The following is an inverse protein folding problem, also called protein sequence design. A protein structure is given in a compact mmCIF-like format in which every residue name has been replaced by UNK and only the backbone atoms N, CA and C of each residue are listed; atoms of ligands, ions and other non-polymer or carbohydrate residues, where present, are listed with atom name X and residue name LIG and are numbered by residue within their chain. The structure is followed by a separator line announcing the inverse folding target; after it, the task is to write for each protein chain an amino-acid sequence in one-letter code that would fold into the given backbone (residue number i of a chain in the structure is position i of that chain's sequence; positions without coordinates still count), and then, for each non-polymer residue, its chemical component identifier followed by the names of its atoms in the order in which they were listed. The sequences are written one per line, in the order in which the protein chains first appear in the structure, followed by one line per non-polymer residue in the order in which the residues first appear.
data_IF_669572147975
#
_entry.id   IF_669572147975
#
_cell.length_a   1.000
_cell.length_b   1.000
_cell.length_c   1.000
_cell.angle_alpha   90.00
_cell.angle_beta   90.00
_cell.angle_gamma   90.00
#
_symmetry.space_group_name_H-M   'P 1'
#
loop_
_entity.id
_entity.type
_entity.pdbx_description
1 polymer ?
#
# COMPACT_ATOMS: atom_id res chain seq x y z
N UNK A 1 70.23 -39.96 -54.70
CA UNK A 1 68.52 -40.66 -53.97
C UNK A 1 67.71 -39.44 -54.15
N UNK A 2 66.85 -39.72 -54.80
CA UNK A 2 65.25 -39.28 -54.48
C UNK A 2 64.54 -39.86 -53.60
N UNK A 3 63.79 -38.85 -52.94
CA UNK A 3 62.84 -38.94 -52.36
C UNK A 3 62.20 -37.04 -52.24
N UNK A 4 61.54 -36.73 -52.68
CA UNK A 4 59.94 -36.94 -53.16
C UNK A 4 58.64 -36.04 -52.34
N UNK A 5 58.90 -34.81 -52.48
CA UNK A 5 58.15 -34.13 -51.71
C UNK A 5 56.53 -34.56 -52.26
N UNK A 6 55.71 -35.27 -51.45
CA UNK A 6 54.13 -35.25 -50.63
C UNK A 6 53.56 -34.69 -49.80
N UNK A 7 53.39 -33.67 -49.66
CA UNK A 7 52.83 -32.99 -48.40
C UNK A 7 51.53 -32.45 -48.39
N UNK A 8 50.58 -33.31 -48.78
CA UNK A 8 49.11 -32.83 -47.88
C UNK A 8 48.61 -31.07 -48.37
N UNK A 9 47.56 -31.17 -49.10
CA UNK A 9 46.82 -29.58 -48.93
C UNK A 9 45.98 -29.76 -47.65
N UNK A 10 46.36 -28.46 -47.27
CA UNK A 10 45.10 -28.04 -46.36
C UNK A 10 44.08 -27.42 -46.18
N UNK A 11 43.17 -27.71 -46.19
CA UNK A 11 41.75 -27.03 -46.08
C UNK A 11 41.92 -25.66 -45.46
N UNK A 12 42.24 -24.64 -46.31
CA UNK A 12 41.84 -22.70 -46.17
C UNK A 12 40.58 -22.95 -46.26
N UNK A 13 39.66 -23.33 -45.22
CA UNK A 13 38.53 -22.98 -45.50
C UNK A 13 37.63 -23.33 -43.84
N UNK A 14 38.14 -22.84 -42.54
CA UNK A 14 36.67 -23.20 -41.59
C UNK A 14 37.34 -22.61 -40.48
N UNK A 15 38.54 -21.69 -40.59
CA UNK A 15 38.19 -20.60 -38.91
C UNK A 15 37.63 -19.37 -38.87
N UNK A 16 37.69 -18.60 -40.21
CA UNK A 16 36.86 -17.48 -40.66
C UNK A 16 35.21 -17.48 -40.01
N UNK A 17 34.51 -18.82 -40.47
CA UNK A 17 33.41 -19.22 -40.12
C UNK A 17 32.65 -19.43 -39.01
N UNK A 18 33.37 -20.48 -37.95
CA UNK A 18 33.63 -20.43 -36.51
C UNK A 18 33.95 -18.99 -35.53
N UNK A 19 34.53 -18.14 -35.95
CA UNK A 19 34.54 -17.07 -35.70
C UNK A 19 33.39 -16.03 -35.68
N UNK A 20 32.93 -16.05 -36.82
CA UNK A 20 31.64 -15.18 -37.11
C UNK A 20 30.48 -15.77 -36.80
N UNK A 21 30.10 -16.92 -36.04
CA UNK A 21 29.35 -18.02 -35.58
C UNK A 21 29.18 -17.56 -34.33
N UNK A 22 31.18 -18.08 -32.98
CA UNK A 22 30.90 -17.22 -31.80
C UNK A 22 30.44 -15.75 -31.61
N UNK A 23 30.49 -14.87 -32.42
CA UNK A 23 30.04 -12.90 -32.73
C UNK A 23 28.77 -13.31 -32.65
N UNK A 24 28.11 -13.89 -33.83
CA UNK A 24 26.53 -13.91 -33.33
C UNK A 24 25.68 -14.36 -32.60
N UNK A 25 26.40 -15.43 -31.78
CA UNK A 25 25.77 -15.94 -30.68
C UNK A 25 25.54 -15.17 -29.22
N UNK A 26 27.13 -14.54 -29.46
CA UNK A 26 26.79 -13.20 -28.68
C UNK A 26 26.21 -12.58 -28.52
N UNK A 27 25.39 -11.87 -29.93
CA UNK A 27 25.13 -10.86 -30.24
C UNK A 27 23.74 -11.18 -30.14
N UNK A 28 23.50 -12.41 -30.34
CA UNK A 28 22.00 -13.16 -29.96
C UNK A 28 21.20 -13.19 -28.90
N UNK A 29 22.45 -13.42 -27.83
CA UNK A 29 21.94 -13.60 -26.63
C UNK A 29 21.74 -12.30 -26.16
N UNK A 30 22.74 -11.42 -26.18
CA UNK A 30 22.36 -9.90 -26.20
C UNK A 30 21.08 -9.46 -26.01
N UNK A 31 20.60 -9.82 -27.53
CA UNK A 31 19.89 -9.30 -27.88
C UNK A 31 18.55 -9.92 -27.30
N UNK A 32 18.22 -11.08 -27.06
CA UNK A 32 17.40 -11.91 -26.81
C UNK A 32 17.19 -11.07 -24.88
N UNK A 33 18.60 -11.03 -24.29
CA UNK A 33 18.31 -10.44 -23.05
C UNK A 33 17.62 -8.84 -23.26
N UNK A 34 18.06 -8.00 -24.14
CA UNK A 34 17.29 -6.52 -24.23
C UNK A 34 16.03 -6.87 -24.46
N UNK A 35 15.59 -7.76 -25.23
CA UNK A 35 14.26 -7.95 -25.87
C UNK A 35 13.84 -8.59 -24.31
N UNK A 36 14.02 -9.64 -23.94
CA UNK A 36 13.39 -10.02 -22.55
C UNK A 36 13.50 -8.93 -21.35
N UNK A 37 14.55 -8.01 -21.45
CA UNK A 37 14.13 -6.71 -20.44
C UNK A 37 12.88 -5.82 -21.12
N UNK A 38 12.82 -5.69 -22.35
CA UNK A 38 11.75 -4.85 -23.25
C UNK A 38 10.35 -5.72 -22.62
N UNK A 39 10.04 -6.46 -23.08
CA UNK A 39 9.24 -7.59 -22.34
C UNK A 39 8.48 -7.69 -20.87
N UNK A 40 9.66 -7.79 -20.02
CA UNK A 40 9.30 -7.80 -18.83
C UNK A 40 8.91 -6.26 -18.66
N UNK A 41 9.63 -5.25 -18.41
CA UNK A 41 9.26 -3.93 -18.60
C UNK A 41 8.12 -3.58 -19.48
N UNK A 42 7.74 -4.16 -20.88
CA UNK A 42 6.15 -4.03 -21.14
C UNK A 42 5.20 -4.96 -20.32
N UNK A 43 5.56 -5.94 -19.65
CA UNK A 43 4.54 -6.95 -18.90
C UNK A 43 4.15 -5.75 -17.85
N UNK A 44 5.18 -5.19 -17.02
CA UNK A 44 5.25 -4.77 -15.69
C UNK A 44 4.97 -2.95 -15.99
N UNK A 45 5.12 -3.12 -17.01
CA UNK A 45 4.23 -1.52 -17.61
C UNK A 45 2.81 -2.14 -18.65
N UNK A 46 2.34 -2.86 -18.83
CA UNK A 46 1.35 -3.10 -18.91
C UNK A 46 0.42 -3.21 -17.92
N UNK A 47 0.53 -4.14 -16.80
CA UNK A 47 0.22 -4.08 -15.50
C UNK A 47 0.31 -2.13 -15.13
N UNK A 48 0.64 -1.45 -15.22
CA UNK A 48 1.02 0.07 -14.69
C UNK A 48 0.02 0.59 -15.71
N UNK A 49 -0.63 0.41 -17.05
CA UNK A 49 -1.12 1.03 -17.45
C UNK A 49 -2.45 1.57 -17.08
N UNK A 50 -3.05 -0.02 -16.33
CA UNK A 50 -4.75 0.14 -16.30
C UNK A 50 -4.45 1.13 -14.95
N UNK A 51 -3.43 1.26 -14.26
CA UNK A 51 -3.22 1.63 -12.71
C UNK A 51 -2.94 3.30 -12.88
N UNK A 52 -2.09 3.58 -13.82
CA UNK A 52 -1.92 5.33 -14.29
C UNK A 52 -3.15 6.13 -15.03
N UNK A 53 -3.65 5.20 -15.88
CA UNK A 53 -5.25 5.59 -16.54
C UNK A 53 -6.44 6.35 -15.27
N UNK A 54 -6.17 4.94 -14.38
CA UNK A 54 -6.87 5.27 -12.73
C UNK A 54 -6.39 6.28 -11.72
N UNK A 55 -5.51 6.33 -11.79
CA UNK A 55 -5.31 7.31 -10.96
C UNK A 55 -4.99 9.47 -11.77
N UNK A 56 -4.84 9.28 -12.81
CA UNK A 56 -4.48 10.46 -13.47
C UNK A 56 -5.00 10.81 -14.91
N UNK A 57 -6.45 9.87 -15.12
CA UNK A 57 -7.00 10.59 -15.71
C UNK A 57 -8.68 10.63 -16.23
N UNK A 58 -9.80 11.68 -15.33
CA UNK A 58 -11.00 10.65 -15.03
C UNK A 58 -12.03 11.49 -15.92
N UNK A 59 -11.53 11.53 -17.41
CA UNK A 59 -11.92 11.60 -18.35
C UNK A 59 -11.45 10.91 -19.70
N UNK A 60 -12.38 9.38 -19.58
CA UNK A 60 -12.72 8.47 -20.63
C UNK A 60 -13.27 6.97 -20.50
N UNK A 61 -14.16 6.98 -18.97
CA UNK A 61 -14.51 5.37 -18.52
C UNK A 61 -16.32 5.68 -19.19
N UNK A 62 -16.48 5.55 -20.01
CA UNK A 62 -18.12 5.50 -20.22
C UNK A 62 -18.48 4.41 -19.17
N UNK A 63 -19.85 4.12 -18.99
CA UNK A 63 -20.41 3.39 -18.04
C UNK A 63 -20.50 2.28 -18.72
N UNK A 64 -19.77 0.48 -18.21
CA UNK A 64 -20.60 -0.86 -18.35
C UNK A 64 -20.94 -1.03 -17.19
N UNK A 65 -22.14 0.01 -16.41
CA UNK A 65 -22.62 -1.00 -15.43
C UNK A 65 -23.17 -2.23 -15.45
N UNK A 66 -22.65 -3.14 -15.48
CA UNK A 66 -23.47 -4.83 -15.24
C UNK A 66 -24.12 -4.55 -13.82
N UNK A 67 -25.19 -4.39 -13.30
CA UNK A 67 -25.82 -4.38 -12.02
C UNK A 67 -25.61 -5.95 -11.71
N UNK A 68 -24.83 -6.87 -11.47
CA UNK A 68 -24.50 -7.78 -10.60
C UNK A 68 -25.59 -8.02 -9.28
N UNK A 69 -26.96 -8.14 -9.63
CA UNK A 69 -27.72 -8.34 -8.23
C UNK A 69 -27.70 -10.22 -8.30
N UNK A 70 -26.40 -9.73 -6.70
CA UNK A 70 -26.13 -11.21 -6.40
C UNK A 70 -27.26 -11.66 -5.24
N UNK A 71 -28.00 -12.76 -5.97
CA UNK A 71 -29.06 -13.58 -5.10
C UNK A 71 -28.39 -14.04 -3.83
N UNK A 72 -28.73 -13.39 -2.56
CA UNK A 72 -27.84 -15.07 -1.52
C UNK A 72 -28.80 -15.99 -1.13
N UNK A 73 -28.08 -17.14 -1.22
CA UNK A 73 -28.38 -18.44 -1.25
C UNK A 73 -28.88 -18.81 0.16
N UNK A 74 -29.44 -17.95 1.06
CA UNK A 74 -30.19 -18.06 2.31
C UNK A 74 -31.11 -16.82 2.12
N UNK A 75 -32.18 -16.73 2.22
CA UNK A 75 -33.73 -15.99 1.57
C UNK A 75 -33.66 -14.90 3.09
N UNK A 76 -32.94 -14.02 3.45
CA UNK A 76 -33.15 -13.02 4.41
C UNK A 76 -32.09 -12.30 3.17
N UNK A 77 -32.84 -10.88 3.36
CA UNK A 77 -32.24 -9.73 2.02
C UNK A 77 -31.12 -9.02 3.29
N UNK A 78 -30.30 -9.22 2.87
CA UNK A 78 -28.97 -8.41 3.48
C UNK A 78 -29.34 -6.97 3.40
N UNK A 79 -29.80 -6.13 4.46
CA UNK A 79 -30.03 -4.73 4.53
C UNK A 79 -29.17 -3.97 3.85
N UNK A 80 -29.18 -3.91 2.46
CA UNK A 80 -28.75 -3.23 1.98
C UNK A 80 -28.53 -1.86 2.89
N UNK A 81 -27.28 -1.20 2.88
CA UNK A 81 -26.82 -0.29 3.75
C UNK A 81 -27.16 0.92 3.10
N UNK A 82 -27.70 1.72 3.84
CA UNK A 82 -28.75 3.26 3.12
C UNK A 82 -27.35 3.90 3.06
N UNK A 83 -26.90 4.55 2.71
CA UNK A 83 -25.63 5.37 2.54
C UNK A 83 -26.05 6.76 2.31
N UNK A 84 -25.18 7.73 3.14
CA UNK A 84 -25.49 8.96 2.96
C UNK A 84 -25.39 9.46 1.33
N UNK A 85 -25.86 10.53 0.57
CA UNK A 85 -26.00 10.90 -0.55
C UNK A 85 -24.52 11.96 -0.97
N UNK A 86 -24.33 11.90 -2.03
CA UNK A 86 -22.78 12.51 -2.77
C UNK A 86 -22.73 13.52 -1.92
N UNK A 87 -23.94 14.61 -1.61
CA UNK A 87 -24.13 16.17 -1.67
C UNK A 87 -23.85 16.14 -0.06
N UNK A 88 -24.54 14.99 0.63
CA UNK A 88 -24.18 14.88 2.05
C UNK A 88 -22.61 14.79 2.59
N UNK A 89 -21.76 13.70 1.92
CA UNK A 89 -20.73 13.59 1.98
C UNK A 89 -19.63 14.97 1.32
N UNK A 90 -20.20 15.53 0.93
CA UNK A 90 -19.42 16.94 0.46
C UNK A 90 -20.13 18.09 1.24
N UNK A 91 -20.96 18.01 1.87
CA UNK A 91 -21.32 18.84 3.18
C UNK A 91 -20.42 18.21 3.93
N UNK A 92 -20.21 17.21 4.68
CA UNK A 92 -19.40 17.14 5.49
C UNK A 92 -17.99 17.36 5.67
N UNK A 93 -17.18 17.31 4.88
CA UNK A 93 -16.07 18.38 4.02
C UNK A 93 -16.16 19.59 4.08
N UNK A 94 -17.58 20.39 3.86
CA UNK A 94 -16.91 21.31 3.77
C UNK A 94 -17.07 22.18 5.11
N UNK A 95 -17.74 21.50 5.91
CA UNK A 95 -18.56 21.69 7.11
C UNK A 95 -16.82 20.95 8.17
N UNK A 96 -15.69 20.62 7.67
CA UNK A 96 -14.42 20.92 8.24
C UNK A 96 -13.66 22.14 8.76
N UNK A 97 -13.13 22.19 9.86
CA UNK A 97 -12.68 23.82 10.38
C UNK A 97 -11.49 24.33 9.49
N UNK A 98 -10.70 23.41 8.63
CA UNK A 98 -9.65 23.80 8.09
C UNK A 98 -10.65 24.15 6.57
N UNK A 99 -11.12 23.64 5.76
CA UNK A 99 -11.57 23.32 4.63
C UNK A 99 -12.80 25.05 4.74
N UNK A 100 -13.73 24.65 5.46
CA UNK A 100 -14.45 25.94 5.34
C UNK A 100 -13.49 27.18 5.58
N UNK A 101 -12.49 27.37 6.09
CA UNK A 101 -11.55 28.62 6.19
C UNK A 101 -11.27 28.94 5.04
N UNK A 102 -10.64 28.09 4.40
CA UNK A 102 -10.01 27.66 2.88
C UNK A 102 -11.41 28.69 2.13
N UNK A 103 -12.49 27.74 2.45
CA UNK A 103 -13.82 28.38 1.52
C UNK A 103 -13.95 29.98 1.94
N UNK A 104 -14.08 30.86 2.76
CA UNK A 104 -13.98 32.03 2.76
C UNK A 104 -12.64 32.68 2.70
N UNK A 105 -11.29 31.95 2.96
CA UNK A 105 -10.24 32.72 2.03
C UNK A 105 -10.67 32.61 0.33
N UNK A 106 -10.67 31.58 0.14
CA UNK A 106 -11.12 31.73 -1.41
C UNK A 106 -12.17 32.70 -1.72
N UNK A 107 -13.21 32.97 -1.53
CA UNK A 107 -14.37 33.83 -1.47
C UNK A 107 -13.99 35.32 -1.78
N UNK A 108 -13.02 35.81 -0.37
CA UNK A 108 -12.37 37.18 -0.77
C UNK A 108 -10.70 37.24 -1.87
N UNK A 109 -10.40 36.55 -2.23
CA UNK A 109 -8.80 36.26 -3.39
C UNK A 109 -9.23 36.16 -4.74
N UNK A 110 -10.31 35.64 -4.94
CA UNK A 110 -10.44 35.20 -6.20
C UNK A 110 -9.95 33.76 -7.15
N UNK A 111 -9.98 33.11 -5.37
CA UNK A 111 -9.72 31.30 -5.62
C UNK A 111 -10.71 30.33 -5.67
N UNK A 112 -10.72 29.67 -6.74
CA UNK A 112 -11.86 28.55 -6.99
C UNK A 112 -11.65 27.58 -6.12
N UNK A 113 -12.72 27.30 -5.39
CA UNK A 113 -12.62 25.67 -4.58
C UNK A 113 -14.01 24.66 -5.47
N UNK A 114 -13.98 23.30 -5.79
CA UNK A 114 -14.45 22.45 -6.39
C UNK A 114 -14.19 21.38 -5.88
N UNK A 115 -15.73 21.24 -5.27
CA UNK A 115 -15.84 19.65 -4.88
C UNK A 115 -16.31 18.54 -5.89
N UNK A 116 -16.05 18.07 -5.70
CA UNK A 116 -16.72 16.60 -6.07
C UNK A 116 -16.92 15.23 -5.10
N UNK A 117 -16.92 14.14 -6.00
CA UNK A 117 -17.25 13.06 -5.34
C UNK A 117 -16.49 12.08 -6.75
N UNK A 118 -15.69 11.24 -5.91
CA UNK A 118 -14.61 11.22 -7.45
C UNK A 118 -15.58 9.35 -7.87
N UNK A 119 -15.62 8.64 -6.52
CA UNK A 119 -16.13 7.31 -6.38
C UNK A 119 -17.31 6.89 -5.71
N UNK A 120 -18.97 6.43 -6.15
CA UNK A 120 -19.75 6.03 -5.25
C UNK A 120 -19.46 4.58 -4.49
N UNK A 121 -19.84 4.84 -3.04
CA UNK A 121 -19.79 3.85 -2.24
C UNK A 121 -20.00 2.57 -2.42
N UNK A 122 -19.47 0.96 -2.01
CA UNK A 122 -19.67 -0.20 -2.22
C UNK A 122 -20.50 -0.72 -1.26
N UNK A 123 -20.49 -2.08 -0.79
CA UNK A 123 -20.59 -2.82 0.21
C UNK A 123 -19.79 -3.38 0.31
N UNK A 124 -18.53 -3.36 -0.50
CA UNK A 124 -17.16 -3.92 -0.12
C UNK A 124 -16.44 -2.83 0.12
N UNK A 125 -16.71 -1.49 0.25
CA UNK A 125 -15.52 -0.05 0.38
C UNK A 125 -16.62 0.86 0.53
N UNK A 126 -17.25 1.26 1.74
CA UNK A 126 -18.51 1.95 1.78
C UNK A 126 -17.98 3.36 2.25
N UNK A 127 -16.98 3.78 1.42
CA UNK A 127 -16.28 5.35 1.80
C UNK A 127 -16.25 5.99 0.54
N UNK A 128 -16.83 7.83 0.74
CA UNK A 128 -17.10 8.47 -0.32
C UNK A 128 -15.93 9.49 -0.28
N UNK A 129 -15.01 9.27 -1.61
CA UNK A 129 -13.69 9.58 -2.01
C UNK A 129 -14.18 11.17 -2.42
N UNK A 130 -14.06 12.18 -1.98
CA UNK A 130 -14.19 13.61 -1.76
C UNK A 130 -13.34 14.43 -2.28
N UNK A 131 -12.94 14.78 -3.64
CA UNK A 131 -12.14 15.51 -4.39
C UNK A 131 -12.01 17.19 -3.54
N UNK A 132 -11.70 17.93 -3.78
CA UNK A 132 -11.25 19.38 -3.49
C UNK A 132 -10.22 20.11 -4.10
N UNK A 133 -10.69 20.11 -5.56
CA UNK A 133 -9.16 21.25 -6.06
C UNK A 133 -9.66 22.60 -5.48
N UNK A 134 -8.22 23.40 -5.66
CA UNK A 134 -7.78 24.59 -5.09
C UNK A 134 -7.38 25.36 -6.55
N UNK A 135 -7.92 26.39 -7.20
CA UNK A 135 -7.52 26.75 -8.00
C UNK A 135 -7.47 27.82 -8.26
N UNK A 136 -5.89 28.39 -8.22
CA UNK A 136 -5.71 29.94 -7.75
C UNK A 136 -5.01 30.54 -9.37
N UNK A 137 -4.99 32.14 -9.86
CA UNK A 137 -4.63 32.54 -11.04
C UNK A 137 -3.14 32.29 -10.71
N UNK A 138 -2.30 32.31 -9.86
CA UNK A 138 -0.67 32.35 -9.84
C UNK A 138 -0.15 31.05 -9.41
N UNK A 139 -1.29 29.84 -9.18
CA UNK A 139 -0.14 28.81 -8.66
C UNK A 139 -0.75 27.48 -9.47
N UNK A 140 -0.31 26.39 -9.62
CA UNK A 140 -0.67 24.97 -10.30
C UNK A 140 -2.02 24.80 -9.32
N UNK A 141 -2.82 24.05 -9.79
CA UNK A 141 -4.04 23.29 -9.02
C UNK A 141 -3.60 22.87 -8.08
N UNK A 142 -3.73 22.86 -6.93
CA UNK A 142 -3.97 21.95 -5.57
C UNK A 142 -5.27 20.97 -5.60
N UNK A 143 -4.53 19.97 -5.42
CA UNK A 143 -5.92 18.68 -5.17
C UNK A 143 -5.91 17.55 -4.07
N UNK A 144 -6.47 18.39 -3.24
CA UNK A 144 -7.16 17.20 -1.48
C UNK A 144 -7.78 16.46 -1.93
N UNK A 145 -7.64 15.16 -1.35
CA UNK A 145 -8.73 13.96 -0.94
C UNK A 145 -9.27 13.84 0.76
N UNK A 146 -10.48 13.88 0.53
CA UNK A 146 -11.03 13.63 1.90
C UNK A 146 -11.29 12.15 1.73
N UNK A 147 -11.36 11.37 2.77
CA UNK A 147 -12.41 10.44 2.79
C UNK A 147 -13.84 10.47 4.26
N UNK A 148 -14.93 9.97 3.24
CA UNK A 148 -15.87 10.05 4.57
C UNK A 148 -16.70 8.60 4.26
N UNK A 149 -16.96 8.12 5.60
CA UNK A 149 -17.83 6.93 5.87
C UNK A 149 -18.98 7.39 5.01
N UNK A 150 -19.48 6.02 4.05
CA UNK A 150 -20.57 6.50 3.54
C UNK A 150 -21.74 6.15 4.61
N UNK A 151 -21.64 5.69 5.69
CA UNK A 151 -23.20 5.38 6.64
C UNK A 151 -23.19 6.47 7.71
N UNK A 152 -21.88 7.04 8.21
CA UNK A 152 -22.17 7.36 9.23
C UNK A 152 -22.03 9.21 9.00
N UNK A 153 -21.53 9.40 7.75
CA UNK A 153 -21.08 11.24 6.97
C UNK A 153 -19.90 11.36 8.22
N UNK A 154 -19.33 10.34 8.74
CA UNK A 154 -18.10 10.94 9.34
C UNK A 154 -16.71 11.01 8.41
N UNK A 155 -15.79 12.40 8.78
CA UNK A 155 -14.88 12.21 7.91
C UNK A 155 -13.69 11.58 8.50
N UNK A 156 -13.07 10.81 7.98
CA UNK A 156 -12.49 9.93 8.09
C UNK A 156 -10.34 10.90 7.69
N UNK A 157 -10.09 10.40 9.36
CA UNK A 157 -9.06 10.85 9.25
C UNK A 157 -8.00 10.03 9.97
N UNK A 158 -7.31 9.22 9.78
CA UNK A 158 -6.61 8.24 10.10
C UNK A 158 -5.22 9.30 10.03
N UNK A 159 -4.37 9.13 11.40
CA UNK A 159 -3.07 10.18 11.14
C UNK A 159 -1.67 9.14 12.14
N UNK A 160 -0.64 9.44 11.98
CA UNK A 160 0.41 8.97 12.16
C UNK A 160 0.60 9.11 13.30
N UNK A 161 0.24 10.07 14.23
CA UNK A 161 0.38 9.86 16.06
C UNK A 161 -0.63 8.95 16.65
N UNK A 162 -1.43 8.51 15.64
CA UNK A 162 -3.02 7.17 16.62
C UNK A 162 -1.96 5.77 15.83
N UNK A 163 -0.77 5.76 15.56
CA UNK A 163 -0.20 4.44 15.46
C UNK A 163 0.63 3.80 16.50
N UNK A 164 -0.72 3.08 16.66
CA UNK A 164 -0.29 2.32 18.29
C UNK A 164 -1.14 1.11 18.90
N UNK A 165 -0.84 -0.24 19.15
CA UNK A 165 -1.33 -1.36 19.43
C UNK A 165 -1.23 -1.21 20.73
N UNK A 166 -2.47 -1.52 21.45
CA UNK A 166 -2.33 -2.09 23.12
C UNK A 166 -1.16 -0.40 23.94
N UNK A 167 -1.47 0.67 22.95
CA UNK A 167 -1.05 2.00 23.92
C UNK A 167 0.39 2.20 23.39
N UNK A 168 1.48 1.19 22.71
CA UNK A 168 2.56 0.81 22.48
C UNK A 168 2.98 1.83 21.04
N UNK A 169 3.44 2.37 20.85
CA UNK A 169 4.18 2.88 19.98
C UNK A 169 5.37 2.75 19.41
N UNK A 170 5.93 2.90 17.56
CA UNK A 170 7.57 2.91 17.36
C UNK A 170 7.55 3.93 18.13
N UNK A 171 9.57 3.24 18.37
CA UNK A 171 10.28 4.37 18.89
C UNK A 171 10.46 4.24 20.52
N UNK A 172 9.19 4.02 21.17
CA UNK A 172 9.46 2.98 22.50
C UNK A 172 10.92 2.93 22.91
N UNK A 173 10.98 2.78 23.80
CA UNK A 173 12.49 2.05 24.57
C UNK A 173 11.95 1.05 25.30
N UNK A 174 12.67 -0.27 25.75
CA UNK A 174 12.42 -1.58 26.39
C UNK A 174 11.74 -1.08 27.87
N UNK A 175 12.17 0.23 28.61
CA UNK A 175 11.68 0.46 29.55
C UNK A 175 10.18 1.29 29.84
N UNK A 176 9.81 1.90 28.74
CA UNK A 176 8.32 1.95 28.38
C UNK A 176 7.53 1.51 28.29
N UNK A 177 7.85 0.29 27.30
CA UNK A 177 7.36 -0.79 27.29
C UNK A 177 7.24 -1.59 28.06
N UNK A 178 7.91 -1.99 28.97
CA UNK A 178 7.70 -2.48 30.64
C UNK A 178 6.51 -1.99 31.92
N UNK A 179 6.76 -0.61 31.28
CA UNK A 179 5.83 0.26 32.18
C UNK A 179 4.57 0.28 31.98
N UNK A 180 4.46 0.17 30.55
CA UNK A 180 3.01 0.04 30.30
C UNK A 180 2.47 -1.31 30.02
N UNK A 181 3.26 -2.19 29.52
CA UNK A 181 3.06 -3.56 29.52
C UNK A 181 3.11 -4.83 30.74
N UNK A 182 4.04 -4.29 31.79
CA UNK A 182 4.87 -4.85 32.75
C UNK A 182 6.16 -5.83 31.95
N UNK A 183 6.67 -6.74 32.70
CA UNK A 183 7.98 -7.43 32.33
C UNK A 183 7.55 -8.78 31.57
N UNK A 184 7.96 -8.63 30.30
CA UNK A 184 7.36 -9.58 29.40
C UNK A 184 7.51 -10.98 29.78
N UNK A 185 6.74 -12.09 29.83
CA UNK A 185 6.85 -13.28 29.74
C UNK A 185 8.29 -14.21 29.21
N UNK A 186 8.27 -13.80 28.16
CA UNK A 186 9.47 -14.14 27.05
C UNK A 186 10.07 -13.31 26.58
N UNK A 187 10.91 -13.19 26.30
CA UNK A 187 12.36 -12.51 25.81
C UNK A 187 13.41 -13.29 25.32
N UNK A 188 13.59 -13.12 23.31
CA UNK A 188 14.62 -13.81 23.02
C UNK A 188 15.45 -12.49 21.65
N UNK A 189 16.87 -12.92 21.87
CA UNK A 189 17.14 -12.32 20.88
C UNK A 189 17.67 -13.20 19.18
N UNK A 190 17.32 -12.17 18.27
CA UNK A 190 17.57 -13.20 17.31
C UNK A 190 17.95 -12.40 15.88
N UNK A 191 18.62 -12.62 14.69
CA UNK A 191 19.01 -11.66 13.64
C UNK A 191 17.79 -11.96 13.25
N UNK A 192 17.42 -10.77 12.70
CA UNK A 192 16.76 -10.42 11.45
C UNK A 192 17.35 -10.44 10.07
N UNK A 193 16.62 -11.37 9.35
CA UNK A 193 17.15 -11.26 8.05
C UNK A 193 17.13 -10.05 7.20
N UNK A 194 15.74 -9.78 7.06
CA UNK A 194 15.46 -8.76 6.72
C UNK A 194 15.70 -7.37 6.85
N UNK A 195 16.28 -6.74 8.13
CA UNK A 195 16.69 -5.66 8.53
C UNK A 195 18.27 -5.61 8.69
N UNK A 196 18.83 -6.81 8.49
CA UNK A 196 20.28 -7.42 8.86
C UNK A 196 20.87 -7.14 10.02
N UNK A 197 20.15 -7.05 11.13
CA UNK A 197 20.40 -6.55 12.03
C UNK A 197 20.03 -7.71 13.45
N UNK A 198 20.78 -7.58 14.58
CA UNK A 198 20.59 -8.11 15.99
C UNK A 198 19.11 -7.52 16.42
N UNK A 199 17.93 -8.57 16.52
CA UNK A 199 17.08 -7.94 17.21
C UNK A 199 16.50 -8.27 18.38
N UNK A 200 15.51 -7.86 18.99
CA UNK A 200 14.90 -8.54 20.50
C UNK A 200 13.53 -8.79 20.22
N UNK A 201 13.29 -9.13 20.91
CA UNK A 201 11.74 -9.79 20.66
C UNK A 201 10.96 -9.91 22.20
N UNK A 202 10.00 -9.38 22.51
CA UNK A 202 9.28 -9.66 23.79
C UNK A 202 7.79 -10.16 23.22
N UNK A 203 7.64 -11.28 23.73
CA UNK A 203 6.46 -11.68 23.48
C UNK A 203 5.65 -11.86 24.99
N UNK A 204 4.02 -11.07 24.78
CA UNK A 204 3.31 -11.21 26.07
C UNK A 204 1.86 -12.29 24.92
N UNK A 205 1.06 -12.35 25.49
CA UNK A 205 -0.47 -13.18 25.46
C UNK A 205 -0.83 -12.15 24.04
N UNK A 206 -0.32 -12.76 22.98
CA UNK A 206 -1.30 -12.03 21.87
C UNK A 206 -0.62 -10.64 21.02
N UNK A 207 0.44 -10.41 21.68
CA UNK A 207 1.38 -8.87 21.19
C UNK A 207 2.83 -9.46 21.14
N UNK A 208 3.47 -9.54 20.06
CA UNK A 208 4.90 -9.44 20.25
C UNK A 208 5.56 -8.33 19.88
N UNK A 209 6.46 -7.70 20.46
CA UNK A 209 7.04 -5.78 20.55
C UNK A 209 8.89 -6.73 19.39
N UNK A 210 9.19 -5.88 18.78
CA UNK A 210 10.36 -6.66 18.54
C UNK A 210 10.91 -5.28 18.55
N UNK A 211 12.52 -5.24 18.94
CA UNK A 211 13.64 -3.91 19.35
C UNK A 211 14.34 -4.15 18.19
N UNK A 212 14.75 -3.21 17.85
CA UNK A 212 15.68 -2.75 16.63
C UNK A 212 16.93 -2.34 17.85
N UNK A 213 17.94 -2.28 16.54
CA UNK A 213 19.67 -2.46 17.36
C UNK A 213 19.96 -1.35 18.50
N UNK A 214 19.17 -0.06 18.28
CA UNK A 214 19.23 1.33 18.87
C UNK A 214 18.41 0.63 20.53
N UNK A 215 17.92 -0.23 20.67
CA UNK A 215 16.66 -0.56 21.95
C UNK A 215 15.37 -0.21 21.98
N UNK A 216 14.79 0.19 20.49
CA UNK A 216 13.43 1.02 20.59
C UNK A 216 12.94 0.05 19.33
N UNK A 217 11.41 0.08 19.95
CA UNK A 217 10.10 -0.68 18.85
C UNK A 217 10.52 -0.03 17.40
N UNK A 218 10.74 -1.14 16.69
CA UNK A 218 10.98 -1.10 15.30
C UNK A 218 9.14 -1.56 14.65
N UNK A 219 8.73 -2.57 15.50
CA UNK A 219 7.64 -3.43 14.67
C UNK A 219 6.86 -3.96 16.34
N UNK A 220 5.35 -3.92 16.24
CA UNK A 220 4.65 -4.10 16.72
C UNK A 220 3.41 -4.83 16.05
N UNK A 221 3.23 -6.50 16.57
CA UNK A 221 2.20 -7.35 15.99
C UNK A 221 1.03 -7.93 17.09
N UNK A 222 -0.20 -7.85 16.69
CA UNK A 222 -1.24 -8.48 17.91
C UNK A 222 -2.06 -9.33 16.92
N UNK A 223 -2.51 -10.55 17.64
CA UNK A 223 -3.65 -11.77 17.41
C UNK A 223 -4.08 -11.98 17.80
N UNK A 224 -4.38 -11.44 19.09
CA UNK A 224 -5.82 -11.85 19.88
C UNK A 224 -6.47 -10.21 20.01
N UNK A 225 -7.82 -10.73 20.52
CA UNK A 225 -9.29 -9.75 20.21
C UNK A 225 -8.55 -8.52 21.75
N UNK A 226 -7.66 -9.02 22.70
CA UNK A 226 -7.80 -7.70 23.84
C UNK A 226 -6.84 -6.58 23.18
N UNK A 227 -6.15 -7.13 22.21
CA UNK A 227 -5.11 -5.76 21.63
C UNK A 227 -5.92 -4.92 20.41
N UNK A 228 -5.91 -4.07 20.54
CA UNK A 228 -6.66 -2.63 20.16
C UNK A 228 -5.50 -1.86 19.19
N UNK A 229 -5.64 -2.07 18.27
CA UNK A 229 -5.12 -0.69 16.91
C UNK A 229 -5.39 0.44 16.94
N UNK A 230 -5.06 1.16 16.00
CA UNK A 230 -5.32 2.43 15.82
C UNK A 230 -6.93 2.53 15.89
N UNK A 231 -7.73 3.23 15.55
CA UNK A 231 -8.86 3.93 16.05
C UNK A 231 -9.65 2.55 16.71
N UNK A 232 -9.57 1.81 17.64
CA UNK A 232 -9.81 0.76 17.78
C UNK A 232 -10.29 -0.67 17.06
N UNK A 233 -9.34 -0.35 15.85
CA UNK A 233 -9.97 -1.47 15.13
C UNK A 233 -8.44 -3.19 15.67
N UNK A 234 -9.69 -4.30 16.23
CA UNK A 234 -8.93 -5.65 16.91
C UNK A 234 -8.83 -6.61 16.13
N UNK A 235 -8.73 -7.74 16.45
CA UNK A 235 -8.53 -9.10 16.02
C UNK A 235 -10.17 -9.44 15.80
N UNK A 236 -10.87 -10.12 14.96
CA UNK A 236 -12.23 -10.71 14.95
C UNK A 236 -12.96 -9.52 14.09
N UNK A 237 -12.42 -8.36 14.02
CA UNK A 237 -13.41 -7.14 13.09
C UNK A 237 -13.40 -7.60 11.51
N UNK A 238 -14.70 -7.45 11.25
CA UNK A 238 -14.48 -7.81 9.80
C UNK A 238 -14.00 -6.45 8.45
N UNK A 239 -13.77 -6.80 7.49
CA UNK A 239 -12.97 -6.10 6.77
C UNK A 239 -13.86 -4.86 6.47
N UNK A 240 -14.84 -4.90 5.97
CA UNK A 240 -15.86 -3.76 5.65
C UNK A 240 -15.92 -2.50 7.15
N UNK A 241 -15.73 -3.15 8.09
CA UNK A 241 -15.82 -2.16 9.36
C UNK A 241 -14.18 -1.77 9.42
N UNK A 242 -13.56 -2.49 9.14
CA UNK A 242 -11.67 -1.73 8.99
C UNK A 242 -12.22 -0.69 8.44
N UNK A 243 -12.34 -1.01 7.08
CA UNK A 243 -12.71 -0.07 5.78
C UNK A 243 -13.31 1.08 6.43
N UNK A 244 -14.81 0.99 6.75
CA UNK A 244 -15.12 2.47 7.27
C UNK A 244 -14.64 2.93 8.61
N UNK A 245 -13.61 2.28 9.28
CA UNK A 245 -12.85 3.05 10.25
C UNK A 245 -11.67 3.90 9.85
N UNK A 246 -11.17 3.08 8.69
CA UNK A 246 -9.59 3.79 8.74
C UNK A 246 -9.89 4.37 7.34
N UNK A 247 -10.56 4.36 6.59
CA UNK A 247 -10.66 4.42 5.29
C UNK A 247 -9.68 3.52 3.82
N UNK A 248 -9.97 3.95 3.04
CA UNK A 248 -9.32 3.20 1.66
C UNK A 248 -7.53 2.97 2.16
N UNK A 249 -7.39 1.77 1.84
CA UNK A 249 -5.71 1.37 2.21
C UNK A 249 -5.19 1.65 0.86
N UNK A 250 -3.61 2.53 1.45
CA UNK A 250 -2.98 2.52 -0.19
C UNK A 250 -2.26 1.36 -0.65
N UNK A 251 -2.48 0.10 0.02
CA UNK A 251 -2.74 -1.47 -0.50
C UNK A 251 -3.24 -2.24 -0.43
N UNK A 252 -3.91 -2.67 -1.06
CA UNK A 252 -5.12 -3.76 -0.73
C UNK A 252 -4.79 -4.87 -1.71
N UNK A 253 -5.13 -6.50 -0.82
CA UNK A 253 -5.02 -7.13 -1.32
C UNK A 253 -6.41 -8.33 -1.05
N UNK A 254 -6.22 -9.41 -1.51
CA UNK A 254 -7.65 -10.47 -0.56
C UNK A 254 -7.33 -10.63 0.50
N UNK A 255 -6.35 -10.64 1.26
CA UNK A 255 -5.92 -11.15 2.55
C UNK A 255 -5.41 -10.17 3.83
N UNK A 256 -5.23 -8.91 2.65
CA UNK A 256 -4.63 -7.66 3.45
C UNK A 256 -4.83 -6.02 3.17
N UNK A 257 -5.17 -5.28 4.02
CA UNK A 257 -4.84 -3.70 3.92
C UNK A 257 -3.64 -3.14 4.20
N UNK A 258 -3.10 -2.18 3.98
CA UNK A 258 -2.17 -1.43 4.47
C UNK A 258 -1.85 0.28 4.09
N UNK A 259 -1.71 0.58 4.99
CA UNK A 259 -1.62 1.89 5.20
C UNK A 259 -0.04 2.91 5.44
N UNK A 260 -0.07 3.11 4.80
CA UNK A 260 1.48 4.19 4.70
C UNK A 260 1.04 5.79 5.41
N UNK A 261 2.54 5.95 5.89
CA UNK A 261 2.52 7.32 6.59
C UNK A 261 3.56 7.70 6.30
N UNK A 262 3.58 9.20 6.04
CA UNK A 262 4.78 10.13 6.37
C UNK A 262 5.10 10.12 4.87
N UNK A 263 5.87 11.04 4.55
CA UNK A 263 6.58 11.63 3.31
C UNK A 263 6.74 10.31 2.56
N UNK A 264 7.85 9.65 3.28
CA UNK A 264 8.85 9.00 3.20
C UNK A 264 8.30 7.33 2.86
N UNK A 265 7.10 7.17 3.29
CA UNK A 265 6.33 6.26 2.92
C UNK A 265 6.53 4.87 4.01
N UNK A 266 7.50 5.28 4.75
CA UNK A 266 8.13 3.89 5.98
C UNK A 266 8.26 3.18 6.87
N UNK A 267 6.79 3.87 7.44
CA UNK A 267 5.79 3.64 8.26
C UNK A 267 4.50 3.08 7.79
N UNK A 268 4.66 1.71 8.02
CA UNK A 268 3.24 0.81 7.59
C UNK A 268 2.77 0.51 9.34
N UNK A 269 1.12 1.13 9.03
CA UNK A 269 0.14 0.05 9.52
C UNK A 269 -0.51 -1.10 8.70
N UNK A 270 -0.63 -1.66 8.95
CA UNK A 270 -0.79 -3.48 8.56
C UNK A 270 -2.30 -4.15 8.90
N UNK A 271 -3.10 -4.81 8.06
CA UNK A 271 -4.35 -5.40 8.83
C UNK A 271 -4.77 -6.60 7.85
N UNK A 272 -4.33 -7.92 8.70
CA UNK A 272 -4.59 -9.29 7.90
C UNK A 272 -5.95 -9.70 7.86
N UNK A 273 -6.50 -10.23 7.23
CA UNK A 273 -7.40 -11.13 6.81
C UNK A 273 -7.81 -12.44 6.90
N UNK A 274 -8.38 -13.46 7.54
CA UNK A 274 -8.36 -14.70 7.52
C UNK A 274 -9.30 -14.75 6.26
N UNK A 275 -9.64 -16.35 5.31
CA UNK A 275 -10.43 -16.33 4.50
C UNK A 275 -12.08 -15.71 5.24
N UNK A 276 -12.43 -15.85 6.14
CA UNK A 276 -13.84 -15.64 6.24
C UNK A 276 -13.80 -13.97 6.57
N UNK A 277 -12.71 -13.33 6.59
CA UNK A 277 -13.12 -11.46 6.17
C UNK A 277 -12.55 -10.87 7.19
N UNK A 278 -12.44 -11.89 8.43
CA UNK A 278 -11.79 -11.44 10.05
C UNK A 278 -10.61 -10.71 10.18
N UNK A 279 -10.73 -10.27 10.55
CA UNK A 279 -9.00 -9.92 11.03
C UNK A 279 -8.45 -10.50 12.01
N UNK A 280 -7.44 -11.28 11.24
CA UNK A 280 -6.43 -12.54 11.56
C UNK A 280 -5.49 -11.62 12.51
N UNK A 281 -4.64 -10.78 12.32
CA UNK A 281 -3.26 -10.39 12.53
C UNK A 281 -3.39 -8.82 12.44
N UNK A 282 -2.95 -7.52 13.51
CA UNK A 282 -2.60 -6.27 12.90
C UNK A 282 -1.26 -6.06 13.40
N UNK A 283 -0.49 -5.34 12.68
CA UNK A 283 1.22 -4.88 12.85
C UNK A 283 1.16 -3.89 12.42
N UNK A 284 2.07 -2.74 13.43
CA UNK A 284 2.42 -1.42 12.71
C UNK A 284 4.15 -1.63 12.99
N UNK A 285 4.98 -1.41 11.83
CA UNK A 285 6.27 -1.67 11.45
C UNK A 285 6.82 -0.46 10.62
N UNK A 286 8.24 -0.24 11.00
CA UNK A 286 8.84 0.33 10.22
C UNK A 286 9.96 0.00 8.78
N UNK A 287 9.47 -0.01 7.74
CA UNK A 287 10.26 -0.70 6.74
C UNK A 287 11.59 -0.02 6.76
N UNK A 288 12.73 -0.85 6.54
CA UNK A 288 13.98 -0.05 6.01
C UNK A 288 14.31 0.56 4.74
N UNK A 289 14.66 1.73 5.32
CA UNK A 289 14.69 2.50 4.27
C UNK A 289 15.83 2.11 3.55
N UNK A 290 15.47 1.67 2.35
CA UNK A 290 16.36 0.96 1.39
C UNK A 290 17.82 1.72 1.25
N UNK A 291 18.83 1.18 1.81
CA UNK A 291 20.53 1.54 2.06
C UNK A 291 20.52 2.03 0.75
N UNK A 292 20.56 3.64 0.23
CA UNK A 292 21.58 3.76 -0.61
C UNK A 292 22.08 3.53 -1.07
N UNK A 293 22.84 2.78 -1.88
CA UNK A 293 24.17 1.99 -1.91
C UNK A 293 24.67 3.13 -2.23
N UNK A 294 26.22 3.59 -1.04
CA UNK A 294 27.13 4.40 -0.98
C UNK A 294 28.51 3.87 -1.96
#
# INVERSE_FOLDING_TARGET
MNLGFEGNGAPVLNIQFMAQHREVDVLLKKVGLVVGVIIAGLVTGYFSSSIRNFIFNPGNAKPGIVSAQKTAEDGTDAAALDFISKEDAIGAVKNLPAVSRLVRVSELDGTQLVFAADQEPTDEYPVWLVEVKESRPDKFPETIYYQVDAVSGGVLDFREDELQISGLGLGMTRKEVELKQGKPPKSKKLFDKTLKQNVRVYSYPGLEVVFGSKGSVIKITASQPDCAGPKGVKTGDIKKDVIRTLGKAGTAQSDRLAYSFGEDKNLLFVVKFSNDNKVSEISIEKTAVGSENK
#
